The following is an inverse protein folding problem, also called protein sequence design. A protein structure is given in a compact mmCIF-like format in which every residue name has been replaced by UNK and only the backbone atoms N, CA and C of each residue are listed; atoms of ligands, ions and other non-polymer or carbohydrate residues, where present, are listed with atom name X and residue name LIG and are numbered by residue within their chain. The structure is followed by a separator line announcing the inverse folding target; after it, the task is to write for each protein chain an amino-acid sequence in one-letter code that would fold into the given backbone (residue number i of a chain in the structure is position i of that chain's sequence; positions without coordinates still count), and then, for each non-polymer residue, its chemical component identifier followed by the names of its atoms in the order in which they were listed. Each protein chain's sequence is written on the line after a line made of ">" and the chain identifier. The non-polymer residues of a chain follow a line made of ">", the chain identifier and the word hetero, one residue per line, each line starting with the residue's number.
data_IF_647193392731
#
_entry.id   IF_647193392731
#
_cell.length_a   1.000
_cell.length_b   1.000
_cell.length_c   1.000
_cell.angle_alpha   90.00
_cell.angle_beta   90.00
_cell.angle_gamma   90.00
#
_symmetry.space_group_name_H-M   'P 1'
#
loop_
_entity.id
_entity.type
_entity.pdbx_description
1 polymer ?
#
# COMPACT_ATOMS: atom_id res chain seq x y z
N UNK A 1 -18.58 1.34 -7.98
CA UNK A 1 -17.29 1.05 -8.55
C UNK A 1 -16.20 -0.41 -7.65
N UNK A 2 -15.72 0.12 -7.03
CA UNK A 2 -15.34 -1.00 -5.66
C UNK A 2 -15.85 -2.45 -5.74
N UNK A 3 -17.14 -2.24 -5.03
CA UNK A 3 -17.90 -3.49 -5.38
C UNK A 3 -17.65 -4.57 -6.19
N UNK A 4 -17.63 -4.64 -6.98
CA UNK A 4 -17.51 -4.98 -9.07
C UNK A 4 -15.85 -5.91 -8.78
N UNK A 5 -15.09 -5.09 -8.29
CA UNK A 5 -13.80 -5.16 -8.12
C UNK A 5 -12.96 -6.25 -7.01
N UNK A 6 -13.88 -6.41 -6.67
CA UNK A 6 -14.20 -7.31 -4.73
C UNK A 6 -13.69 -8.92 -5.03
N UNK A 7 -14.26 -9.42 -6.02
CA UNK A 7 -14.10 -10.86 -6.36
C UNK A 7 -13.99 -10.71 -8.05
N UNK A 8 -13.68 -9.60 -8.82
CA UNK A 8 -13.18 -10.09 -10.15
C UNK A 8 -11.85 -9.14 -10.78
N UNK A 9 -10.76 -9.61 -11.02
CA UNK A 9 -9.62 -9.59 -11.65
C UNK A 9 -9.65 -8.39 -12.47
N UNK A 10 -10.30 -8.37 -13.14
CA UNK A 10 -10.41 -7.84 -14.27
C UNK A 10 -11.27 -6.63 -14.23
N UNK A 11 -12.09 -6.53 -13.22
CA UNK A 11 -12.87 -5.30 -12.78
C UNK A 11 -12.04 -4.79 -11.41
N UNK A 12 -11.29 -5.45 -11.21
CA UNK A 12 -10.03 -4.64 -10.40
C UNK A 12 -9.24 -3.98 -10.78
N UNK A 13 -8.01 -4.58 -12.72
CA UNK A 13 -7.47 -3.73 -13.00
C UNK A 13 -8.28 -2.47 -13.34
N UNK A 14 -9.16 -3.24 -13.70
CA UNK A 14 -10.56 -1.59 -14.37
C UNK A 14 -10.18 -0.28 -13.29
N UNK A 15 -10.17 -0.97 -12.37
CA UNK A 15 -10.72 -0.02 -11.11
C UNK A 15 -9.07 0.81 -10.82
N UNK A 16 -8.30 -0.32 -10.52
CA UNK A 16 -7.10 0.54 -10.85
C UNK A 16 -6.45 1.58 -11.85
N UNK A 17 -7.46 1.24 -13.23
CA UNK A 17 -6.42 1.94 -14.36
C UNK A 17 -7.50 3.11 -14.51
N UNK A 18 -8.43 3.31 -13.55
CA UNK A 18 -9.40 4.71 -13.63
C UNK A 18 -9.72 5.62 -12.76
N UNK A 19 -9.34 5.09 -11.74
CA UNK A 19 -9.49 5.15 -10.34
C UNK A 19 -8.20 5.53 -9.64
N UNK A 20 -7.31 4.64 -9.72
CA UNK A 20 -6.06 4.22 -8.98
C UNK A 20 -5.23 5.29 -9.74
N UNK A 21 -4.96 5.07 -11.30
CA UNK A 21 -4.07 5.62 -12.16
C UNK A 21 -4.56 7.25 -12.22
N UNK A 22 -5.98 7.19 -12.59
CA UNK A 22 -6.46 8.57 -13.03
C UNK A 22 -6.61 8.52 -14.63
N UNK A 23 -6.28 7.20 -15.26
CA UNK A 23 -6.62 6.94 -16.85
C UNK A 23 -8.07 6.67 -17.17
N UNK A 24 -8.25 6.12 -18.23
CA UNK A 24 -9.40 5.61 -19.24
C UNK A 24 -9.46 4.00 -18.65
N UNK A 25 -10.80 3.60 -19.17
CA UNK A 25 -11.37 2.45 -18.91
C UNK A 25 -10.12 1.60 -19.86
N UNK A 26 -9.53 0.37 -20.04
CA UNK A 26 -8.53 -0.59 -20.55
C UNK A 26 -9.97 -1.06 -21.36
N UNK A 27 -9.29 -1.31 -22.93
CA UNK A 27 -10.05 -1.94 -23.83
C UNK A 27 -9.55 -3.66 -23.30
N UNK A 28 -10.93 -4.14 -23.60
CA UNK A 28 -10.56 -5.92 -23.65
C UNK A 28 -9.02 -6.34 -23.87
N UNK A 29 -8.68 -6.27 -24.48
CA UNK A 29 -6.98 -7.12 -25.17
C UNK A 29 -5.77 -6.22 -24.68
N UNK A 30 -6.25 -5.23 -23.59
CA UNK A 30 -5.22 -4.52 -22.69
C UNK A 30 -5.59 -4.96 -21.32
N UNK A 31 -6.89 -5.32 -20.87
CA UNK A 31 -6.82 -6.33 -19.84
C UNK A 31 -6.25 -7.73 -20.09
N UNK A 32 -6.81 -8.55 -21.20
CA UNK A 32 -6.21 -9.52 -21.55
C UNK A 32 -4.98 -9.83 -21.50
N UNK A 33 -3.98 -8.57 -21.79
CA UNK A 33 -2.52 -8.59 -22.30
C UNK A 33 -2.14 -8.45 -20.61
N UNK A 34 -2.68 -7.29 -19.85
CA UNK A 34 -2.09 -7.47 -18.20
C UNK A 34 -2.46 -9.05 -17.56
N UNK A 35 -3.29 -9.34 -17.57
CA UNK A 35 -3.52 -10.29 -17.31
C UNK A 35 -2.50 -11.31 -17.95
N UNK A 36 -2.25 -11.97 -19.13
CA UNK A 36 -1.43 -12.54 -19.66
C UNK A 36 0.21 -12.27 -19.27
N UNK A 37 0.68 -10.96 -18.62
CA UNK A 37 1.70 -10.32 -18.16
C UNK A 37 1.52 -11.29 -16.67
N UNK A 38 0.80 -11.43 -15.85
CA UNK A 38 0.51 -11.24 -14.20
C UNK A 38 0.69 -12.92 -14.54
N UNK A 39 0.19 -13.30 -15.35
CA UNK A 39 0.64 -14.93 -15.24
C UNK A 39 1.89 -15.24 -15.65
N UNK A 40 2.62 -14.66 -16.03
CA UNK A 40 4.41 -14.95 -16.36
C UNK A 40 5.29 -15.10 -15.11
N UNK A 41 4.69 -13.85 -14.28
CA UNK A 41 4.81 -13.48 -12.59
C UNK A 41 4.09 -14.33 -11.46
N UNK A 42 3.29 -14.49 -12.14
CA UNK A 42 2.46 -15.50 -10.96
C UNK A 42 3.26 -16.31 -10.22
N UNK A 43 2.34 -16.36 -8.65
CA UNK A 43 3.52 -17.42 -7.79
C UNK A 43 3.40 -18.99 -8.10
N UNK A 44 4.63 -18.95 -7.80
CA UNK A 44 4.82 -20.75 -8.12
C UNK A 44 5.17 -21.04 -6.84
N UNK A 45 4.93 -22.59 -6.98
CA UNK A 45 4.97 -23.70 -5.68
C UNK A 45 6.02 -23.32 -4.82
N UNK A 46 7.24 -22.84 -6.40
CA UNK A 46 8.67 -23.02 -4.78
C UNK A 46 8.52 -21.80 -4.54
N UNK A 47 7.51 -20.31 -3.99
CA UNK A 47 7.34 -19.58 -4.02
C UNK A 47 6.53 -19.22 -2.66
N UNK A 48 5.93 -20.66 -2.26
CA UNK A 48 5.02 -21.02 -1.07
C UNK A 48 6.18 -21.74 -0.12
N UNK A 49 5.78 -21.77 1.29
CA UNK A 49 6.62 -22.29 2.54
C UNK A 49 6.08 -23.57 2.77
N UNK A 50 6.24 -24.30 1.45
CA UNK A 50 5.92 -25.90 1.42
C UNK A 50 6.83 -26.89 2.03
N UNK A 51 6.71 -27.61 2.96
CA UNK A 51 7.84 -28.68 3.28
C UNK A 51 7.89 -29.58 2.01
N UNK A 52 9.24 -30.60 2.17
CA UNK A 52 9.00 -31.70 1.64
C UNK A 52 8.19 -32.75 1.34
N UNK A 53 8.20 -33.50 2.26
CA UNK A 53 6.38 -33.96 2.74
C UNK A 53 5.30 -33.61 2.16
N UNK A 54 4.69 -32.53 2.60
CA UNK A 54 3.47 -31.61 1.93
C UNK A 54 3.68 -31.44 0.33
N UNK A 55 4.87 -31.13 -0.12
CA UNK A 55 5.36 -31.55 -1.85
C UNK A 55 5.10 -32.79 -2.67
N UNK A 56 5.41 -33.75 -1.89
CA UNK A 56 5.61 -35.17 -1.75
C UNK A 56 4.29 -35.29 -2.15
N UNK A 57 3.48 -35.22 -0.73
CA UNK A 57 1.92 -35.79 -1.14
C UNK A 57 1.32 -34.95 -2.35
N UNK A 58 1.16 -33.60 -2.46
CA UNK A 58 0.67 -33.05 -3.68
C UNK A 58 1.11 -33.59 -4.66
N UNK A 59 2.18 -34.13 -5.05
CA UNK A 59 2.85 -34.75 -6.59
C UNK A 59 1.68 -36.10 -6.35
N UNK A 60 1.71 -36.53 -5.17
CA UNK A 60 0.92 -38.01 -5.25
C UNK A 60 -0.08 -37.82 -5.44
N UNK A 61 -0.95 -36.66 -5.36
CA UNK A 61 -2.55 -36.56 -5.22
C UNK A 61 -2.77 -36.11 -6.77
N UNK A 62 -1.80 -34.92 -7.33
CA UNK A 62 -2.11 -35.03 -8.98
C UNK A 62 -2.25 -35.76 -9.36
N UNK A 63 -1.09 -37.11 -9.22
CA UNK A 63 -1.00 -38.33 -10.02
C UNK A 63 -2.35 -38.96 -10.40
N UNK A 64 -2.77 -39.28 -9.21
CA UNK A 64 -3.90 -40.13 -8.82
C UNK A 64 -5.58 -39.98 -8.92
N UNK A 65 -5.52 -38.32 -9.57
CA UNK A 65 -6.84 -37.87 -9.77
C UNK A 65 -7.95 -38.32 -8.61
N UNK A 66 -7.37 -37.98 -7.50
CA UNK A 66 -8.42 -38.16 -6.04
C UNK A 66 -8.08 -36.71 -5.64
N UNK A 67 -9.80 -36.43 -5.59
CA UNK A 67 -9.95 -35.36 -4.64
C UNK A 67 -9.69 -35.22 -3.16
N UNK A 68 -8.71 -34.53 -3.19
CA UNK A 68 -7.72 -34.57 -1.89
C UNK A 68 -8.34 -32.95 -1.29
N UNK A 69 -9.49 -32.78 -0.48
CA UNK A 69 -9.69 -31.47 0.16
C UNK A 69 -9.00 -31.90 1.45
N UNK A 70 -8.41 -32.06 2.20
CA UNK A 70 -7.46 -32.25 3.03
C UNK A 70 -5.91 -31.11 2.36
N UNK A 71 -5.62 -31.70 1.34
CA UNK A 71 -4.34 -30.84 0.09
C UNK A 71 -5.09 -29.65 0.40
N UNK A 72 -6.03 -29.63 -0.42
CA UNK A 72 -6.30 -28.71 -0.64
C UNK A 72 -7.04 -27.13 0.13
N UNK A 73 -6.84 -27.77 1.43
CA UNK A 73 -6.86 -27.07 2.95
C UNK A 73 -5.34 -26.43 3.00
N UNK A 74 -4.48 -27.38 2.98
CA UNK A 74 -3.15 -27.26 3.11
C UNK A 74 -2.65 -26.10 2.35
N UNK A 75 -3.37 -26.29 0.37
CA UNK A 75 -2.70 -25.25 -0.28
C UNK A 75 -3.09 -23.86 0.13
N UNK A 76 -4.39 -23.94 0.22
CA UNK A 76 -5.33 -22.84 0.93
C UNK A 76 -4.21 -21.94 1.91
N UNK A 77 -4.29 -22.78 2.92
CA UNK A 77 -3.15 -22.52 3.90
C UNK A 77 -1.53 -21.41 3.59
N UNK A 78 -1.50 -22.07 2.91
CA UNK A 78 -0.18 -21.42 2.65
C UNK A 78 -0.29 -19.81 1.38
N UNK A 79 -1.70 -20.04 1.34
CA UNK A 79 -1.68 -18.16 0.35
C UNK A 79 -2.31 -17.50 1.12
N UNK A 80 -2.05 -16.11 1.34
CA UNK A 80 -3.05 -15.07 1.64
C UNK A 80 -4.29 -14.69 1.04
N UNK A 81 -5.49 -15.87 1.46
CA UNK A 81 -6.55 -15.35 0.98
C UNK A 81 -7.60 -14.24 0.81
N UNK A 82 -7.03 -12.97 1.71
CA UNK A 82 -7.05 -12.23 1.49
C UNK A 82 -5.69 -11.00 1.95
N UNK A 83 -6.03 -9.39 1.37
CA UNK A 83 -5.28 -8.49 2.19
C UNK A 83 -6.29 -7.97 3.50
N UNK A 84 -5.80 -7.98 4.61
CA UNK A 84 -6.32 -7.47 5.52
C UNK A 84 -6.29 -6.13 5.14
N UNK A 85 -7.41 -4.79 5.80
CA UNK A 85 -7.49 -3.58 5.36
C UNK A 85 -8.00 -3.01 6.55
N UNK A 86 -7.01 -2.90 7.87
CA UNK A 86 -7.31 -2.36 9.01
C UNK A 86 -7.29 -0.91 9.15
N UNK A 87 -8.34 0.13 9.02
CA UNK A 87 -7.82 1.33 9.08
C UNK A 87 -8.26 2.14 10.44
N UNK A 88 -7.06 2.56 10.90
CA UNK A 88 -6.77 3.43 12.08
C UNK A 88 -7.06 4.66 12.00
N UNK A 89 -7.07 5.32 13.33
CA UNK A 89 -7.47 6.69 13.80
C UNK A 89 -6.06 7.60 13.99
N UNK A 90 -5.44 8.47 13.42
CA UNK A 90 -4.41 9.68 13.96
C UNK A 90 -4.32 9.54 15.15
N UNK A 91 -3.15 9.48 15.76
CA UNK A 91 -3.11 9.76 17.38
C UNK A 91 -3.97 10.94 17.98
N UNK A 92 -4.36 10.57 18.76
CA UNK A 92 -5.54 11.27 19.53
C UNK A 92 -4.33 12.26 20.09
N UNK A 93 -3.73 13.16 20.55
CA UNK A 93 -2.64 14.63 20.43
C UNK A 93 -1.60 13.92 19.17
N UNK A 94 -1.86 15.13 18.00
CA UNK A 94 -0.74 14.65 16.87
C UNK A 94 0.37 15.77 17.27
N UNK A 95 0.23 16.04 18.39
CA UNK A 95 1.88 17.27 18.78
C UNK A 95 2.53 16.42 19.35
N UNK A 96 2.19 15.22 20.30
CA UNK A 96 2.99 13.82 20.81
C UNK A 96 2.92 12.76 19.86
N UNK A 97 2.18 12.68 18.75
CA UNK A 97 2.28 11.33 18.28
C UNK A 97 1.71 10.17 18.69
N UNK A 98 2.11 9.27 18.35
CA UNK A 98 2.02 7.75 19.00
C UNK A 98 2.69 7.91 20.25
N UNK A 99 2.72 8.25 21.13
CA UNK A 99 3.72 8.09 22.45
C UNK A 99 4.63 6.80 23.29
N UNK A 100 3.72 5.27 22.63
CA UNK A 100 4.47 4.48 23.10
C UNK A 100 5.49 4.21 22.43
N UNK A 101 5.54 4.88 20.92
CA UNK A 101 6.88 4.25 19.97
C UNK A 101 8.03 5.53 19.59
N UNK A 102 8.89 4.79 19.83
CA UNK A 102 10.30 5.45 19.26
C UNK A 102 10.34 5.66 18.17
N UNK A 103 9.92 6.73 17.00
CA UNK A 103 10.64 7.05 15.68
C UNK A 103 11.97 6.60 15.23
N UNK A 104 12.24 6.12 14.30
CA UNK A 104 13.42 6.17 13.56
C UNK A 104 13.77 6.42 12.49
N UNK A 105 14.45 7.84 12.51
CA UNK A 105 14.96 8.93 11.27
C UNK A 105 15.53 8.30 9.58
N UNK A 106 16.39 6.80 10.02
CA UNK A 106 16.62 6.39 9.02
C UNK A 106 15.31 5.63 7.90
N UNK A 107 14.71 4.05 9.18
CA UNK A 107 13.15 3.79 8.84
C UNK A 107 12.59 5.11 7.71
N UNK A 108 12.07 6.68 8.62
CA UNK A 108 11.30 7.35 8.04
C UNK A 108 12.37 8.18 6.61
N UNK A 109 13.22 8.23 6.46
CA UNK A 109 13.90 8.55 4.79
C UNK A 109 13.65 7.10 4.01
N UNK A 110 13.55 6.38 4.46
CA UNK A 110 12.97 5.26 3.30
C UNK A 110 11.40 5.09 2.97
N UNK A 111 10.59 5.70 3.92
CA UNK A 111 9.47 5.88 3.75
C UNK A 111 9.11 6.91 3.04
N UNK A 112 9.64 8.15 2.98
CA UNK A 112 10.11 9.66 2.78
C UNK A 112 9.97 9.12 0.91
N UNK A 113 11.62 8.62 0.78
CA UNK A 113 11.74 8.15 -0.82
C UNK A 113 11.11 7.49 -1.48
N UNK A 114 10.84 5.84 -0.42
CA UNK A 114 10.34 5.01 -1.66
C UNK A 114 8.93 5.21 -1.42
N UNK A 115 8.23 5.66 -0.41
CA UNK A 115 6.75 6.14 -0.48
C UNK A 115 6.32 6.96 -0.93
N UNK A 116 6.40 8.40 -0.51
CA UNK A 116 6.09 9.29 -0.50
C UNK A 116 6.17 10.31 -1.40
N UNK A 117 8.08 10.42 -2.44
CA UNK A 117 8.56 11.19 -2.98
C UNK A 117 8.06 10.36 -4.30
N UNK A 118 7.14 9.23 -5.00
CA UNK A 118 7.29 8.73 -5.29
C UNK A 118 5.68 9.18 -6.48
N UNK A 119 4.87 9.65 -5.77
CA UNK A 119 3.90 10.62 -5.72
C UNK A 119 4.02 12.13 -5.88
N UNK A 120 4.83 12.59 -5.40
CA UNK A 120 4.91 13.78 -4.85
C UNK A 120 6.26 14.48 -5.38
N UNK A 121 7.11 13.92 -5.57
CA UNK A 121 8.84 14.51 -6.16
C UNK A 121 8.22 14.74 -7.42
N UNK A 122 8.70 15.78 -7.80
CA UNK A 122 8.07 17.21 -9.26
C UNK A 122 6.51 16.87 -9.73
N UNK A 123 6.13 17.06 -8.61
CA UNK A 123 4.64 16.78 -8.56
C UNK A 123 3.78 16.05 -9.73
N UNK A 124 4.50 15.07 -9.95
CA UNK A 124 4.46 14.43 -11.02
C UNK A 124 2.53 13.48 -11.12
N UNK A 125 2.35 13.30 -9.52
CA UNK A 125 0.69 12.59 -9.86
C UNK A 125 0.02 13.29 -8.40
N UNK A 126 0.63 14.19 -7.89
CA UNK A 126 0.47 14.82 -6.54
C UNK A 126 0.80 16.60 -6.71
N UNK A 127 0.23 17.42 -7.14
CA UNK A 127 0.42 18.95 -6.76
C UNK A 127 0.73 19.32 -5.60
N UNK A 128 1.24 18.66 -4.77
CA UNK A 128 1.99 19.13 -3.40
C UNK A 128 3.28 18.78 -3.71
N UNK A 129 4.24 19.33 -3.82
CA UNK A 129 5.51 18.91 -4.09
C UNK A 129 6.02 18.53 -2.55
N UNK A 130 6.93 17.15 -2.95
CA UNK A 130 7.93 16.94 -1.76
C UNK A 130 9.11 16.85 -2.69
N UNK A 131 10.41 17.38 -2.09
CA UNK A 131 11.78 17.37 -2.02
C UNK A 131 12.51 17.10 -1.09
N UNK A 132 13.94 17.31 -1.25
CA UNK A 132 14.97 17.16 0.14
C UNK A 132 15.13 18.13 0.56
N UNK A 133 14.55 19.64 -0.02
CA UNK A 133 14.75 20.66 0.88
C UNK A 133 14.65 21.40 2.17
N UNK A 134 15.17 21.60 2.99
CA UNK A 134 14.99 21.93 4.57
C UNK A 134 13.40 22.87 4.88
N UNK A 135 13.49 23.61 4.00
CA UNK A 135 11.99 24.31 3.63
C UNK A 135 10.90 23.77 4.13
N UNK A 136 10.73 22.70 2.82
CA UNK A 136 9.95 20.94 2.43
C UNK A 136 9.84 20.64 3.76
N UNK A 137 10.91 20.25 4.62
CA UNK A 137 10.56 19.75 6.20
C UNK A 137 10.05 20.49 7.79
N UNK A 138 10.83 21.43 7.04
CA UNK A 138 9.66 22.66 8.14
C UNK A 138 8.67 22.65 7.67
N UNK A 139 7.97 22.81 6.48
CA UNK A 139 6.65 23.02 6.61
C UNK A 139 5.65 21.61 6.61
N UNK A 140 6.25 20.63 6.76
CA UNK A 140 5.59 19.31 7.30
C UNK A 140 5.84 19.67 8.85
N UNK A 141 6.73 19.12 9.16
CA UNK A 141 6.88 19.61 10.90
C UNK A 141 6.13 20.41 11.56
N UNK A 142 5.51 21.73 10.94
CA UNK A 142 4.80 22.58 11.24
C UNK A 142 2.89 22.29 11.32
N UNK A 143 3.12 21.32 10.37
CA UNK A 143 1.50 20.87 10.28
C UNK A 143 1.34 19.71 10.57
N UNK A 144 2.44 19.31 11.85
CA UNK A 144 2.62 17.44 11.78
C UNK A 144 1.20 17.81 12.80
N UNK A 145 1.09 18.64 14.01
CA UNK A 145 0.02 18.74 14.88
C UNK A 145 -1.70 19.36 14.19
N UNK A 146 -1.64 19.31 13.36
CA UNK A 146 -2.74 20.23 12.99
C UNK A 146 -3.90 19.71 12.03
N UNK A 147 -5.03 19.77 12.55
CA UNK A 147 -6.34 19.31 11.79
C UNK A 147 -5.84 19.74 10.39
N UNK A 148 -4.90 19.38 9.24
CA UNK A 148 -5.14 19.72 7.86
C UNK A 148 -5.14 18.96 6.99
N UNK A 149 -4.83 19.18 5.77
CA UNK A 149 -4.67 17.93 4.80
C UNK A 149 -3.11 18.12 4.31
N UNK A 150 -2.53 18.71 5.03
CA UNK A 150 -0.62 18.72 5.18
C UNK A 150 -0.33 17.88 6.69
N UNK A 151 -1.02 17.80 7.51
CA UNK A 151 -0.74 16.87 8.01
C UNK A 151 -0.75 15.32 8.07
N UNK A 152 0.62 14.85 7.93
CA UNK A 152 1.03 13.54 7.68
C UNK A 152 -0.11 12.09 8.60
N UNK A 153 -0.12 12.45 9.60
CA UNK A 153 -1.15 12.00 10.58
C UNK A 153 -2.46 12.30 10.49
N UNK A 154 -2.81 13.05 9.09
CA UNK A 154 -4.41 12.95 8.88
C UNK A 154 -4.29 12.30 7.73
N UNK A 155 -3.46 12.79 6.91
CA UNK A 155 -3.59 12.42 5.76
C UNK A 155 -3.35 10.67 5.11
N UNK A 156 -2.13 10.13 6.03
CA UNK A 156 -1.99 8.70 6.04
C UNK A 156 -2.85 7.98 6.68
N UNK A 157 -3.75 8.52 7.44
CA UNK A 157 -4.80 7.95 8.17
C UNK A 157 -6.30 7.74 7.88
N UNK A 158 -6.19 9.20 6.80
CA UNK A 158 -7.76 8.83 5.83
C UNK A 158 -8.12 9.45 4.82
N UNK A 159 -6.64 9.86 4.14
CA UNK A 159 -6.44 10.06 3.06
C UNK A 159 -6.59 11.42 2.55
N UNK A 160 -6.93 11.59 0.88
CA UNK A 160 -7.54 13.51 1.11
C UNK A 160 -8.56 12.33 -0.38
N UNK A 161 -9.43 13.82 -0.37
CA UNK A 161 -10.59 13.46 -1.48
C UNK A 161 -9.85 13.74 -2.50
N UNK A 162 -10.37 13.60 -3.66
CA UNK A 162 -10.04 14.30 -5.10
C UNK A 162 -10.81 15.55 -5.25
N UNK A 163 -10.38 16.56 -5.59
CA UNK A 163 -11.24 17.73 -5.89
C UNK A 163 -11.59 18.13 -6.97
N UNK A 164 -12.77 19.07 -7.57
CA UNK A 164 -13.62 19.24 -8.91
C UNK A 164 -11.85 19.76 -9.73
N UNK A 165 -11.99 19.26 -10.88
CA UNK A 165 -10.57 20.01 -11.95
C UNK A 165 -9.59 18.88 -11.25
N UNK A 166 -9.46 18.38 -10.45
CA UNK A 166 -7.84 17.61 -9.84
C UNK A 166 -8.71 16.26 -9.52
N UNK A 167 -8.43 15.15 -10.17
CA UNK A 167 -9.07 13.64 -9.82
C UNK A 167 -8.11 13.23 -8.94
N UNK A 168 -6.50 13.61 -8.47
CA UNK A 168 -5.48 12.93 -7.89
C UNK A 168 -6.03 13.17 -6.38
N UNK A 169 -6.22 11.73 -5.70
CA UNK A 169 -6.12 11.42 -4.14
C UNK A 169 -4.75 10.93 -3.64
N UNK A 170 -5.09 11.13 -1.63
CA UNK A 170 -3.96 10.35 -1.74
C UNK A 170 -5.00 9.04 -1.03
N UNK A 171 -4.73 7.81 -0.79
CA UNK A 171 -5.00 6.53 -0.67
C UNK A 171 -5.09 6.91 0.89
N UNK A 172 -6.01 6.46 1.38
CA UNK A 172 -5.81 6.06 2.91
C UNK A 172 -4.94 4.82 3.06
N UNK A 173 -4.07 4.66 3.95
CA UNK A 173 -2.77 3.50 4.44
C UNK A 173 -3.65 3.02 5.40
N UNK A 174 -3.99 1.44 5.23
CA UNK A 174 -3.95 0.24 6.20
C UNK A 174 -3.10 0.62 7.54
N UNK A 175 -3.31 -0.73 8.63
CA UNK A 175 -2.04 -0.56 9.71
C UNK A 175 -0.78 -1.67 8.83
N UNK A 176 -1.71 -2.35 7.90
CA UNK A 176 -0.97 -3.76 7.01
C UNK A 176 0.37 -2.46 5.98
N UNK A 177 -0.10 -1.57 5.56
CA UNK A 177 0.63 -0.80 4.43
C UNK A 177 1.72 0.53 4.74
N UNK A 178 0.93 0.80 6.17
CA UNK A 178 1.85 2.01 6.89
C UNK A 178 1.12 1.85 8.64
N UNK A 179 1.95 1.29 9.45
CA UNK A 179 1.64 0.91 10.83
C UNK A 179 2.25 2.50 11.64
N UNK A 180 1.69 2.27 12.97
CA UNK A 180 1.84 3.22 13.34
C UNK A 180 3.44 4.02 13.95
N UNK A 181 4.46 2.42 13.79
CA UNK A 181 5.48 2.59 13.75
C UNK A 181 6.31 3.53 12.44
N UNK A 182 6.10 3.64 11.62
CA UNK A 182 6.29 3.59 10.38
C UNK A 182 5.92 4.95 9.81
N UNK A 183 4.73 5.06 10.91
CA UNK A 183 3.92 6.75 10.76
C UNK A 183 5.02 7.79 11.57
N UNK A 184 5.18 7.18 12.89
CA UNK A 184 6.66 7.77 13.76
C UNK A 184 8.12 7.55 13.31
N UNK A 185 8.42 6.42 12.43
CA UNK A 185 9.59 6.81 12.05
C UNK A 185 9.68 7.99 11.26
N UNK A 186 8.79 8.30 10.38
CA UNK A 186 8.41 9.00 9.13
C UNK A 186 8.82 10.56 9.59
N UNK A 187 7.77 11.14 10.82
CA UNK A 187 7.76 12.34 11.61
C UNK A 187 9.58 11.96 12.07
N UNK A 188 9.76 11.46 12.79
CA UNK A 188 11.39 11.51 13.45
C UNK A 188 12.62 11.82 12.35
N UNK A 189 12.31 11.51 11.00
CA UNK A 189 12.89 11.87 9.72
C UNK A 189 12.92 12.94 9.62
N UNK A 190 11.55 14.25 9.50
CA UNK A 190 10.91 14.86 9.19
C UNK A 190 11.56 16.54 10.29
N UNK A 191 11.41 15.73 11.49
CA UNK A 191 11.67 16.95 12.68
C UNK A 191 13.33 16.83 12.12
N UNK A 192 13.90 15.67 12.03
CA UNK A 192 15.35 15.73 12.41
C UNK A 192 15.96 16.75 10.65
N UNK A 193 15.38 16.66 9.77
CA UNK A 193 15.58 17.21 8.52
C UNK A 193 15.17 18.76 8.75
N UNK A 194 14.18 19.02 9.38
CA UNK A 194 13.69 20.19 9.67
C UNK A 194 14.70 21.22 10.21
N UNK A 195 15.66 20.72 11.39
CA UNK A 195 16.45 21.37 12.01
C UNK A 195 17.80 21.62 11.59
N UNK A 196 18.59 20.70 10.17
CA UNK A 196 19.73 20.78 10.06
C UNK A 196 19.78 22.37 9.22
#
# INVERSE_FOLDING_TARGET
>A
MVKAARNNIREAIQLCAVECAQGRRLEDWEVESILAYLWTIGLKISDLNVSAEELKRINEAINNASKNEELIAILKSKYRQGMPATFAAPPEDRQQGFTALQGNPENGRKIYDLGCKHCHEGMRYSFFELDDAQNTFQFLDRHLPRYTRYSMYQVTRYGTPPLPGKGAYMPQYTLEKMNNQQVEDLRAYIEAQSRK
#
